data_IF_065287735404
#
_entry.id   IF_065287735404
#
_cell.length_a   1.000
_cell.length_b   1.000
_cell.length_c   1.000
_cell.angle_alpha   90.00
_cell.angle_beta   90.00
_cell.angle_gamma   90.00
#
_symmetry.space_group_name_H-M   'P 1'
#
loop_
_entity.id
_entity.type
_entity.pdbx_description
1 polymer ?
#
# COMPACT_ATOMS: atom_id res chain seq x y z
N UNK A 1 4.21 23.26 -13.35
CA UNK A 1 4.56 22.29 -12.74
C UNK A 1 3.83 21.50 -12.48
N UNK A 2 3.98 20.01 -13.04
CA UNK A 2 2.42 18.91 -12.99
C UNK A 2 2.52 18.57 -11.70
N UNK A 3 1.29 18.86 -10.84
CA UNK A 3 0.25 18.79 -9.78
C UNK A 3 1.11 17.05 -9.57
N UNK A 4 1.08 16.56 -10.61
CA UNK A 4 1.29 14.91 -10.14
C UNK A 4 3.37 15.15 -9.42
N UNK A 5 4.25 15.47 -10.50
CA UNK A 5 5.26 16.03 -9.72
C UNK A 5 5.78 15.92 -8.69
N UNK A 6 4.55 17.33 -8.29
CA UNK A 6 4.78 17.67 -6.39
C UNK A 6 4.52 17.06 -5.93
N UNK A 7 3.28 15.89 -6.12
CA UNK A 7 2.68 15.29 -5.24
C UNK A 7 4.22 14.24 -4.92
N UNK A 8 4.77 12.97 -6.13
CA UNK A 8 5.86 12.52 -6.31
C UNK A 8 7.00 12.76 -5.39
N UNK A 9 7.25 14.14 -5.45
CA UNK A 9 8.42 14.71 -4.97
C UNK A 9 7.87 14.97 -3.37
N UNK A 10 6.83 14.95 -2.99
CA UNK A 10 6.27 15.58 -1.77
C UNK A 10 6.38 13.98 -1.01
N UNK A 11 5.78 13.07 -1.42
CA UNK A 11 5.64 11.57 -0.64
C UNK A 11 7.03 11.06 -0.06
N UNK A 12 8.04 11.07 -1.74
CA UNK A 12 9.13 10.51 -1.42
C UNK A 12 10.11 11.39 -0.17
N UNK A 13 10.00 12.78 -0.26
CA UNK A 13 10.31 14.02 1.27
C UNK A 13 9.86 13.38 2.50
N UNK A 14 8.80 12.79 2.51
CA UNK A 14 8.21 12.22 3.61
C UNK A 14 8.71 11.43 4.43
N UNK A 15 8.64 10.26 2.96
CA UNK A 15 9.47 9.13 3.48
C UNK A 15 10.77 8.88 3.63
N UNK A 16 11.66 10.42 3.21
CA UNK A 16 12.82 10.23 4.01
C UNK A 16 13.11 11.03 4.97
N UNK A 17 12.15 11.50 5.58
CA UNK A 17 11.90 13.01 7.13
C UNK A 17 11.42 11.72 7.89
N UNK A 18 10.24 10.47 7.69
CA UNK A 18 10.36 9.62 8.64
C UNK A 18 11.58 8.47 8.92
N UNK A 19 11.97 8.18 7.87
CA UNK A 19 13.42 7.05 7.76
C UNK A 19 14.34 8.15 8.83
N UNK A 20 14.38 9.31 8.45
CA UNK A 20 15.25 10.38 9.65
C UNK A 20 15.07 10.51 10.92
N UNK A 21 13.30 10.67 11.24
CA UNK A 21 13.02 10.68 12.12
C UNK A 21 13.31 9.53 13.35
N UNK A 22 13.27 8.39 12.63
CA UNK A 22 13.02 7.15 13.22
C UNK A 22 14.70 6.32 13.73
N UNK A 23 15.65 7.36 12.58
CA UNK A 23 17.21 7.56 12.55
C UNK A 23 17.68 8.30 14.11
N UNK A 24 17.42 9.19 13.87
CA UNK A 24 17.29 9.99 14.76
C UNK A 24 17.04 9.78 16.23
N UNK A 25 16.12 8.91 16.34
CA UNK A 25 15.33 8.98 17.68
C UNK A 25 16.24 7.70 18.00
N UNK A 26 16.79 6.47 17.44
CA UNK A 26 17.40 5.49 17.57
C UNK A 26 19.04 6.25 18.17
N UNK A 27 19.61 7.27 17.30
CA UNK A 27 21.10 7.55 17.62
C UNK A 27 21.25 8.47 18.72
N UNK A 28 20.13 9.29 18.56
CA UNK A 28 20.61 10.35 19.86
C UNK A 28 19.69 10.16 21.08
N UNK A 29 18.30 9.33 21.05
CA UNK A 29 17.39 8.96 22.17
C UNK A 29 17.76 7.88 23.07
N UNK A 30 17.92 6.81 22.61
CA UNK A 30 17.61 5.62 22.88
C UNK A 30 19.17 5.17 23.22
N UNK A 31 20.47 5.70 22.58
CA UNK A 31 21.72 5.88 22.89
C UNK A 31 22.28 6.22 24.13
N UNK A 32 21.54 7.67 24.40
CA UNK A 32 22.13 8.25 25.45
C UNK A 32 21.24 8.15 26.76
N UNK A 33 19.97 8.05 26.67
CA UNK A 33 18.96 7.53 28.06
C UNK A 33 18.89 6.00 27.94
N UNK A 34 19.51 5.28 29.07
CA UNK A 34 19.28 3.72 29.23
C UNK A 34 18.06 3.89 29.42
N UNK A 35 16.77 3.74 28.51
CA UNK A 35 14.88 3.73 28.72
C UNK A 35 14.97 1.97 28.87
N UNK A 36 14.31 1.63 29.13
CA UNK A 36 13.76 0.31 29.75
C UNK A 36 13.10 -0.01 27.80
N UNK A 37 14.10 -0.96 27.68
CA UNK A 37 13.54 -1.72 26.45
C UNK A 37 11.68 -1.55 25.93
N UNK A 38 10.93 -1.33 27.07
CA UNK A 38 9.47 -1.27 26.35
C UNK A 38 9.55 -0.07 26.48
N UNK A 39 9.60 0.87 27.12
CA UNK A 39 9.15 2.30 26.39
C UNK A 39 10.13 2.77 24.91
N UNK A 40 11.36 1.98 24.76
CA UNK A 40 12.17 2.46 23.58
C UNK A 40 11.47 1.67 22.39
N UNK A 41 10.84 0.40 22.39
CA UNK A 41 9.67 -0.16 21.43
C UNK A 41 8.28 0.65 21.68
N UNK A 42 7.89 1.04 22.78
CA UNK A 42 6.60 1.46 22.32
C UNK A 42 6.45 3.13 21.64
N UNK A 43 7.25 3.60 22.08
CA UNK A 43 7.74 4.94 21.10
C UNK A 43 7.87 4.99 19.69
N UNK A 44 9.02 3.77 19.37
CA UNK A 44 9.02 3.42 18.24
C UNK A 44 8.13 3.01 17.27
N UNK A 45 6.55 2.03 18.04
CA UNK A 45 5.60 2.12 17.63
C UNK A 45 4.74 2.89 17.64
N UNK A 46 4.70 4.05 18.14
CA UNK A 46 3.77 4.92 18.00
C UNK A 46 4.17 6.19 16.91
N UNK A 47 5.52 6.04 16.42
CA UNK A 47 6.21 6.94 16.03
C UNK A 47 6.26 6.36 14.32
N UNK A 48 5.81 4.88 13.97
CA UNK A 48 5.77 4.00 13.19
C UNK A 48 4.44 4.63 12.65
N UNK A 49 3.28 4.53 13.72
CA UNK A 49 1.90 4.75 13.22
C UNK A 49 1.55 6.27 12.96
N UNK A 50 1.95 6.97 13.69
CA UNK A 50 1.66 8.72 13.37
C UNK A 50 2.37 8.88 11.88
N UNK A 51 3.29 8.29 11.63
CA UNK A 51 4.11 8.36 10.30
C UNK A 51 3.41 7.81 9.39
N UNK A 52 2.77 6.52 9.21
CA UNK A 52 2.35 6.11 8.55
C UNK A 52 0.06 6.67 8.16
N UNK A 53 -0.19 7.07 9.28
CA UNK A 53 -1.57 7.89 9.58
C UNK A 53 -1.51 8.65 8.66
N UNK A 54 -0.18 9.57 8.84
CA UNK A 54 -0.17 11.06 8.25
C UNK A 54 -0.07 10.80 6.52
N UNK A 55 0.55 9.53 5.93
CA UNK A 55 0.90 9.02 4.80
C UNK A 55 -0.83 8.35 4.65
N UNK A 56 -1.46 7.89 5.24
CA UNK A 56 -2.66 7.37 4.90
C UNK A 56 -3.39 8.72 4.34
N UNK A 57 -3.41 9.71 5.66
CA UNK A 57 -4.15 11.20 5.40
C UNK A 57 -3.82 12.01 3.98
N UNK A 58 -3.00 11.76 3.84
CA UNK A 58 -2.27 12.49 2.67
C UNK A 58 -2.97 11.77 1.48
N UNK A 59 -2.73 10.72 1.65
CA UNK A 59 -3.13 9.95 0.55
C UNK A 59 -4.75 9.81 0.32
N UNK A 60 -5.60 10.00 1.27
CA UNK A 60 -6.66 10.46 0.90
C UNK A 60 -7.44 11.87 0.24
N UNK A 61 -6.30 12.29 0.54
CA UNK A 61 -6.43 14.10 -0.44
C UNK A 61 -6.03 13.72 -1.91
N UNK A 62 -5.59 12.87 -2.16
CA UNK A 62 -5.26 12.28 -3.70
C UNK A 62 -6.65 11.94 -4.56
N UNK A 63 -7.71 11.00 -3.93
CA UNK A 63 -8.81 10.60 -4.51
C UNK A 63 -9.52 12.01 -4.94
N UNK A 64 -9.38 13.84 -4.29
CA UNK A 64 -9.71 14.31 -4.55
C UNK A 64 -9.67 14.88 -6.45
N UNK A 65 -8.13 14.19 -6.46
CA UNK A 65 -7.48 14.72 -7.98
C UNK A 65 -7.71 13.86 -8.96
N UNK A 66 -7.72 12.42 -8.45
CA UNK A 66 -8.10 11.72 -9.33
C UNK A 66 -9.62 11.36 -9.72
N UNK A 67 -10.72 12.05 -9.06
CA UNK A 67 -11.92 12.19 -9.89
C UNK A 67 -12.12 13.06 -10.78
N UNK A 68 -11.03 13.90 -10.68
CA UNK A 68 -11.63 14.64 -12.30
C UNK A 68 -10.77 13.94 -13.12
N UNK A 69 -10.11 12.83 -13.21
CA UNK A 69 -9.31 11.94 -14.60
C UNK A 69 -10.10 10.06 -14.44
N UNK A 70 -10.95 9.90 -13.49
CA UNK A 70 -10.67 8.15 -13.52
C UNK A 70 -11.91 8.33 -13.58
N UNK A 71 -13.15 9.14 -13.18
CA UNK A 71 -14.15 8.98 -12.63
C UNK A 71 -14.58 8.42 -11.22
N UNK A 72 -15.51 8.62 -10.58
CA UNK A 72 -16.13 8.42 -9.19
C UNK A 72 -15.31 6.80 -8.86
N UNK A 73 -16.09 5.90 -9.42
CA UNK A 73 -15.96 4.39 -9.60
C UNK A 73 -14.26 3.84 -9.49
N UNK A 74 -13.30 4.27 -10.64
CA UNK A 74 -11.98 3.85 -10.83
C UNK A 74 -11.33 4.32 -9.65
N UNK A 75 -11.74 6.01 -9.24
CA UNK A 75 -10.75 6.25 -7.85
C UNK A 75 -10.98 6.00 -6.41
N UNK A 76 -12.59 5.46 -6.71
CA UNK A 76 -12.65 4.83 -5.51
C UNK A 76 -11.88 3.27 -5.35
N UNK A 77 -12.04 2.47 -6.31
CA UNK A 77 -10.65 1.34 -6.15
C UNK A 77 -9.75 1.69 -5.86
N UNK A 78 -8.84 2.34 -6.61
CA UNK A 78 -7.95 3.00 -6.92
C UNK A 78 -7.34 3.59 -5.21
N UNK A 79 -8.12 4.10 -4.45
CA UNK A 79 -7.90 4.84 -3.07
C UNK A 79 -7.96 3.59 -2.03
N UNK A 80 -8.83 2.60 -2.26
CA UNK A 80 -8.73 1.54 -1.50
C UNK A 80 -7.68 0.47 -1.81
N UNK A 81 -6.85 0.56 -3.04
CA UNK A 81 -6.33 -0.54 -3.42
C UNK A 81 -4.67 0.14 -2.73
N UNK A 82 -4.57 1.51 -2.42
CA UNK A 82 -3.70 2.23 -2.02
C UNK A 82 -3.61 2.31 -0.63
N UNK A 83 -4.73 2.56 -0.15
CA UNK A 83 -4.98 2.19 1.36
C UNK A 83 -4.50 1.07 1.93
N UNK A 84 -5.13 0.23 1.07
CA UNK A 84 -4.92 -1.74 1.69
C UNK A 84 -3.53 -1.75 1.42
N UNK A 85 -2.68 -1.22 0.36
CA UNK A 85 -1.13 -1.42 0.63
C UNK A 85 -0.59 -0.65 1.87
N UNK A 86 -1.02 0.74 1.83
CA UNK A 86 -0.52 1.49 3.06
C UNK A 86 -0.26 0.89 4.35
N UNK A 87 -1.49 0.58 4.70
CA UNK A 87 -2.03 -0.52 6.02
C UNK A 87 -0.77 -1.63 5.81
N UNK A 88 -0.87 -2.18 4.90
CA UNK A 88 0.06 -3.71 4.87
C UNK A 88 1.74 -2.97 5.27
N UNK A 89 1.61 -2.07 4.50
CA UNK A 89 3.57 -1.99 4.89
C UNK A 89 3.22 -1.13 6.29
N UNK A 90 2.52 -0.57 6.90
CA UNK A 90 2.12 0.10 8.20
C UNK A 90 2.70 -1.39 9.10
N UNK A 91 1.60 -2.56 9.13
CA UNK A 91 1.56 -3.70 9.84
C UNK A 91 2.91 -4.17 9.95
N UNK A 92 3.57 -4.16 8.76
CA UNK A 92 5.14 -5.04 8.53
C UNK A 92 6.31 -4.02 9.50
N UNK A 93 6.22 -2.63 9.23
CA UNK A 93 6.98 -1.89 10.25
C UNK A 93 6.53 -2.08 11.45
N UNK A 94 5.20 -2.49 12.29
CA UNK A 94 5.26 -2.60 13.56
C UNK A 94 5.41 -4.03 13.92
N UNK A 95 5.36 -4.88 13.06
CA UNK A 95 5.66 -6.27 13.43
C UNK A 95 6.95 -6.50 13.99
N UNK A 96 8.17 -5.75 12.45
CA UNK A 96 9.94 -5.78 13.28
C UNK A 96 9.94 -4.92 14.35
N UNK A 97 9.34 -3.94 14.33
CA UNK A 97 9.39 -3.62 15.83
C UNK A 97 8.94 -4.27 16.99
N UNK A 98 8.38 -5.54 16.92
CA UNK A 98 8.20 -6.33 17.82
C UNK A 98 8.90 -7.52 17.96
N UNK A 99 9.73 -7.67 17.22
CA UNK A 99 11.06 -8.68 16.98
C UNK A 99 10.99 -9.04 15.92
N UNK A 100 9.35 -9.32 15.21
CA UNK A 100 9.45 -10.23 13.57
C UNK A 100 10.54 -10.24 12.52
N UNK A 101 11.16 -11.44 12.42
CA UNK A 101 12.01 -11.33 11.39
C UNK A 101 11.57 -10.91 10.01
N UNK A 102 12.05 -9.70 9.22
CA UNK A 102 12.03 -9.27 7.78
C UNK A 102 11.77 -10.45 7.42
N UNK A 103 12.39 -11.88 6.88
CA UNK A 103 12.57 -12.84 5.85
C UNK A 103 10.84 -13.25 6.61
N UNK A 104 10.84 -13.61 7.71
CA UNK A 104 9.10 -14.12 8.04
C UNK A 104 8.39 -13.48 7.54
N UNK A 105 8.29 -12.22 7.56
CA UNK A 105 7.18 -11.51 7.20
C UNK A 105 6.84 -11.81 5.83
N UNK A 106 8.32 -11.11 4.92
CA UNK A 106 8.19 -11.59 3.58
C UNK A 106 7.69 -12.97 2.87
N UNK A 107 8.02 -13.45 3.83
CA UNK A 107 7.83 -15.47 3.07
C UNK A 107 6.16 -15.09 3.44
N UNK A 108 5.54 -14.53 4.49
CA UNK A 108 4.42 -15.02 4.90
C UNK A 108 3.46 -14.20 3.55
N UNK A 109 3.90 -12.75 3.33
CA UNK A 109 3.48 -12.01 2.06
C UNK A 109 3.23 -12.86 1.41
N UNK A 110 4.55 -13.22 0.85
CA UNK A 110 4.99 -14.21 -0.38
C UNK A 110 3.69 -15.24 -0.43
N UNK A 111 3.49 -16.07 0.17
CA UNK A 111 2.55 -17.26 0.29
C UNK A 111 0.80 -16.69 0.38
N UNK A 112 0.69 -15.63 1.00
CA UNK A 112 -0.49 -14.88 0.93
C UNK A 112 -0.77 -14.20 -0.30
N UNK A 113 0.19 -13.49 -1.14
CA UNK A 113 -0.34 -13.35 -2.59
C UNK A 113 -0.11 -14.48 -3.55
N UNK A 114 0.59 -15.44 -3.17
CA UNK A 114 0.51 -16.88 -4.26
C UNK A 114 -1.23 -16.85 -3.79
N UNK A 115 -1.46 -17.61 -2.74
CA UNK A 115 -3.30 -17.75 -2.45
C UNK A 115 -3.88 -17.18 -3.32
N UNK A 116 -4.16 -15.65 -2.49
CA UNK A 116 -5.16 -14.87 -3.35
C UNK A 116 -4.51 -14.94 -4.81
N UNK A 117 -3.75 -14.91 -5.26
CA UNK A 117 -3.84 -14.81 -6.91
C UNK A 117 -4.30 -16.45 -7.23
N UNK A 118 -4.15 -17.03 -6.80
CA UNK A 118 -5.09 -18.56 -7.34
C UNK A 118 -6.40 -18.45 -7.23
N UNK A 119 -7.18 -17.97 -5.94
CA UNK A 119 -8.40 -17.35 -5.81
C UNK A 119 -8.86 -16.49 -6.76
N UNK A 120 -8.12 -16.00 -7.20
CA UNK A 120 -8.57 -14.50 -8.43
C UNK A 120 -8.61 -15.03 -9.70
N UNK A 121 -7.12 -16.56 -10.31
CA UNK A 121 -7.36 -16.78 -11.49
C UNK A 121 -8.02 -16.96 -12.44
N UNK A 122 -9.23 -17.47 -11.81
CA UNK A 122 -10.13 -17.75 -12.42
C UNK A 122 -11.32 -16.94 -12.78
N UNK A 123 -11.70 -15.53 -12.25
CA UNK A 123 -12.34 -14.45 -12.11
C UNK A 123 -11.40 -13.28 -13.45
N UNK A 124 -9.91 -13.14 -13.29
CA UNK A 124 -9.02 -12.79 -14.18
C UNK A 124 -9.23 -13.50 -15.50
N UNK A 125 -9.27 -14.67 -15.41
CA UNK A 125 -9.37 -15.16 -16.82
C UNK A 125 -10.95 -15.34 -17.22
N UNK A 126 -11.62 -15.25 -16.85
CA UNK A 126 -12.85 -14.99 -17.22
C UNK A 126 -12.93 -13.77 -18.14
N UNK A 127 -13.07 -12.50 -17.20
CA UNK A 127 -12.54 -11.19 -17.15
C UNK A 127 -11.76 -11.09 -18.73
N UNK A 128 -10.49 -11.48 -19.00
CA UNK A 128 -9.43 -11.82 -20.45
C UNK A 128 -10.45 -12.42 -21.66
N UNK A 129 -10.39 -13.07 -20.77
CA UNK A 129 -11.90 -13.95 -21.98
C UNK A 129 -13.04 -13.16 -22.87
N UNK A 130 -13.58 -12.70 -21.92
CA UNK A 130 -14.65 -11.76 -22.23
C UNK A 130 -14.17 -10.37 -22.42
N UNK A 131 -13.03 -10.02 -22.49
CA UNK A 131 -12.78 -8.49 -23.14
C UNK A 131 -12.06 -8.92 -24.47
N UNK A 132 -11.45 -10.16 -24.65
CA UNK A 132 -11.00 -10.82 -25.75
C UNK A 132 -11.99 -11.26 -26.96
N UNK A 133 -13.31 -11.91 -26.09
CA UNK A 133 -14.46 -11.87 -27.06
C UNK A 133 -15.03 -10.89 -27.20
N UNK A 134 -14.94 -9.65 -26.57
CA UNK A 134 -15.84 -8.16 -27.25
C UNK A 134 -14.66 -7.49 -28.01
N UNK A 135 -13.20 -7.70 -28.28
CA UNK A 135 -12.43 -7.03 -29.12
C UNK A 135 -12.42 -7.96 -30.80
N UNK A 136 -12.15 -9.18 -30.39
CA UNK A 136 -12.21 -10.13 -31.58
C UNK A 136 -13.79 -10.48 -32.21
N UNK A 137 -14.59 -10.21 -32.04
CA UNK A 137 -16.01 -10.12 -32.84
C UNK A 137 -16.60 -11.39 -33.05
N UNK A 138 -16.23 -12.51 -32.72
CA UNK A 138 -16.76 -13.99 -33.28
C UNK A 138 -18.34 -14.32 -33.31
N UNK A 139 -18.81 -13.46 -32.48
CA UNK A 139 -20.43 -13.71 -31.98
C UNK A 139 -21.20 -12.17 -31.75
N UNK A 140 -22.07 -12.05 -32.85
CA UNK A 140 -22.82 -10.72 -32.14
C UNK A 140 -24.07 -11.55 -31.10
N UNK A 141 -24.85 -10.51 -30.35
CA UNK A 141 -25.99 -10.87 -29.37
C UNK A 141 -27.20 -11.14 -30.55
N UNK A 142 -27.55 -12.33 -30.74
CA UNK A 142 -28.60 -13.49 -31.53
C UNK A 142 -28.09 -14.31 -32.53
N UNK A 143 -26.87 -14.41 -32.33
CA UNK A 143 -26.41 -15.57 -33.51
C UNK A 143 -26.29 -16.91 -32.28
N UNK A 144 -26.86 -18.49 -33.34
CA UNK A 144 -26.98 -19.21 -32.63
C UNK A 144 -25.55 -20.04 -32.35
N UNK A 145 -25.13 -20.09 -31.21
CA UNK A 145 -24.23 -20.48 -30.72
C UNK A 145 -23.97 -22.18 -30.55
N UNK A 146 -23.85 -23.38 -31.84
CA UNK A 146 -24.06 -24.43 -31.39
C UNK A 146 -22.91 -25.11 -31.00
#
# INVERSE_FOLDING_TARGET
MNSFKRFTILLIFLVILGIGTIYIYDLYIAATINLPAFLTQAFRIVLILGFWLTIILFLRQVKTFMIKRLGNQAATILQFSIGAISILVMSFGVLHTIGVSPETLLTSAGILSITMGLIISTFVGSFLAGALVFTTHRFKTGDSVI
#
